data_IF_436551298311
#
_entry.id   IF_436551298311
#
_cell.length_a   1.000
_cell.length_b   1.000
_cell.length_c   1.000
_cell.angle_alpha   90.00
_cell.angle_beta   90.00
_cell.angle_gamma   90.00
#
_symmetry.space_group_name_H-M   'P 1'
#
loop_
_entity.id
_entity.type
_entity.pdbx_description
1 polymer ?
#
# COMPACT_ATOMS: atom_id res chain seq x y z
N UNK A 1 -46.15 73.45 23.78
CA UNK A 1 -45.90 72.41 24.28
C UNK A 1 -44.70 71.48 24.71
N UNK A 2 -44.51 70.96 25.68
CA UNK A 2 -43.39 70.44 26.20
C UNK A 2 -42.85 69.47 25.03
N UNK A 3 -41.25 69.31 24.99
CA UNK A 3 -40.24 69.01 26.40
C UNK A 3 -38.85 69.57 25.94
N UNK A 4 -37.74 69.59 26.64
CA UNK A 4 -36.43 69.98 26.98
C UNK A 4 -35.52 68.68 26.83
N UNK A 5 -34.34 68.49 26.26
CA UNK A 5 -33.62 68.12 26.81
C UNK A 5 -32.33 67.86 25.83
N UNK A 6 -30.81 68.85 26.54
CA UNK A 6 -29.54 68.53 25.78
C UNK A 6 -29.04 67.13 27.09
N UNK A 7 -28.09 66.57 26.53
CA UNK A 7 -26.94 66.69 26.98
C UNK A 7 -25.75 66.30 26.40
N UNK A 8 -24.58 66.72 26.32
CA UNK A 8 -22.82 65.98 25.96
C UNK A 8 -22.31 65.28 26.97
N UNK A 9 -22.02 64.47 26.10
CA UNK A 9 -20.89 63.86 26.91
C UNK A 9 -19.97 62.64 26.52
N UNK A 10 -18.51 63.06 26.38
CA UNK A 10 -17.18 62.51 26.22
C UNK A 10 -17.05 61.51 27.30
N UNK A 11 -16.65 60.38 27.57
CA UNK A 11 -16.84 59.68 28.17
C UNK A 11 -15.40 58.56 27.97
N UNK A 12 -13.98 58.63 28.20
CA UNK A 12 -13.00 57.81 27.96
C UNK A 12 -13.83 56.56 28.78
N UNK A 13 -12.91 55.33 27.86
CA UNK A 13 -13.01 54.43 28.42
C UNK A 13 -12.29 54.11 29.68
N UNK A 14 -12.51 52.63 30.21
CA UNK A 14 -11.45 52.05 31.47
C UNK A 14 -10.52 51.54 30.88
N UNK A 15 -9.86 51.35 31.72
CA UNK A 15 -8.41 50.31 31.66
C UNK A 15 -9.31 48.43 32.21
N UNK A 16 -8.92 47.71 31.58
CA UNK A 16 -9.23 46.09 31.49
C UNK A 16 -8.63 45.88 32.60
N UNK A 17 -8.56 45.36 33.68
CA UNK A 17 -7.93 44.61 34.54
C UNK A 17 -8.07 43.22 34.92
N UNK A 18 -6.85 42.41 34.76
CA UNK A 18 -6.93 41.45 34.32
C UNK A 18 -7.19 40.13 35.52
N UNK A 19 -7.86 39.04 35.15
CA UNK A 19 -8.08 37.90 35.38
C UNK A 19 -6.48 36.92 35.34
N UNK A 20 -6.26 35.98 36.18
CA UNK A 20 -4.99 35.28 35.65
C UNK A 20 -5.85 33.76 35.59
N UNK A 21 -5.87 33.46 34.44
CA UNK A 21 -6.59 32.11 34.06
C UNK A 21 -5.49 31.21 35.32
N UNK A 22 -6.09 30.49 36.01
CA UNK A 22 -5.29 29.42 36.83
C UNK A 22 -5.17 28.12 35.47
N UNK A 23 -3.64 27.96 35.57
CA UNK A 23 -3.80 27.14 34.67
C UNK A 23 -4.03 25.61 35.98
N UNK A 24 -4.92 24.79 35.57
CA UNK A 24 -5.10 23.41 36.11
C UNK A 24 -4.32 22.51 35.03
N UNK A 25 -3.13 21.89 35.49
CA UNK A 25 -2.36 20.53 35.01
C UNK A 25 -3.83 19.74 34.65
N UNK A 26 -3.65 19.75 32.99
CA UNK A 26 -4.20 18.70 32.64
C UNK A 26 -3.63 17.67 32.91
N UNK A 27 -3.43 16.46 34.07
CA UNK A 27 -2.99 15.13 33.73
C UNK A 27 -3.06 14.43 32.43
N UNK A 28 -2.08 14.07 31.84
CA UNK A 28 -1.68 13.48 30.83
C UNK A 28 -2.76 12.13 30.85
N UNK A 29 -3.82 12.01 29.66
CA UNK A 29 -4.39 10.77 29.68
C UNK A 29 -3.99 9.99 29.12
N UNK A 30 -3.67 8.98 29.34
CA UNK A 30 -2.69 7.58 29.00
C UNK A 30 -3.84 7.22 28.09
N UNK A 31 -3.73 7.55 27.03
CA UNK A 31 -4.52 6.83 25.81
C UNK A 31 -4.18 5.27 25.57
N UNK A 32 -5.27 4.64 25.77
CA UNK A 32 -5.03 3.22 26.08
C UNK A 32 -4.57 3.18 24.15
N UNK A 33 -3.28 2.63 23.80
CA UNK A 33 -3.03 2.08 23.17
C UNK A 33 -4.25 1.48 21.98
N UNK A 34 -4.95 1.77 21.00
CA UNK A 34 -6.26 0.78 20.21
C UNK A 34 -5.84 -0.27 20.18
N UNK A 35 -5.79 -1.37 20.87
CA UNK A 35 -5.54 -2.75 20.70
C UNK A 35 -6.28 -3.51 19.48
N UNK A 36 -6.60 -2.91 18.24
CA UNK A 36 -6.58 -2.89 16.77
C UNK A 36 -5.56 -2.98 16.27
N UNK A 37 -4.87 -1.66 16.36
CA UNK A 37 -3.43 -1.38 15.70
C UNK A 37 -2.32 -2.38 16.01
N UNK A 38 -1.82 -2.67 17.53
CA UNK A 38 -1.34 -4.08 18.12
C UNK A 38 -1.96 -4.95 17.34
N UNK A 39 -3.01 -5.44 16.83
CA UNK A 39 -3.16 -7.16 16.03
C UNK A 39 -3.09 -6.70 14.74
N UNK A 40 -3.03 -5.56 14.11
CA UNK A 40 -2.89 -5.38 12.85
C UNK A 40 -1.44 -5.81 12.44
N UNK A 41 -0.47 -4.94 13.38
CA UNK A 41 1.01 -4.91 13.08
C UNK A 41 1.40 -6.88 13.53
N UNK A 42 0.60 -7.09 14.71
CA UNK A 42 0.80 -8.95 14.87
C UNK A 42 0.28 -9.58 13.66
N UNK A 43 -0.65 -8.85 13.53
CA UNK A 43 -0.81 -10.35 11.84
C UNK A 43 0.13 -10.04 11.06
N UNK A 44 0.33 -8.65 10.62
CA UNK A 44 1.06 -8.72 9.26
C UNK A 44 2.77 -9.03 10.14
N UNK A 45 3.13 -9.11 10.91
CA UNK A 45 4.34 -9.39 11.41
C UNK A 45 4.60 -11.13 11.56
N UNK A 46 3.47 -11.78 11.71
CA UNK A 46 2.95 -13.05 11.64
C UNK A 46 3.01 -13.77 9.69
N UNK A 47 2.62 -13.13 9.24
CA UNK A 47 2.65 -13.47 8.22
C UNK A 47 4.21 -13.04 7.50
N UNK A 48 4.67 -12.09 8.01
CA UNK A 48 5.85 -12.24 7.36
C UNK A 48 6.75 -12.86 7.73
N UNK A 49 6.76 -13.12 8.85
CA UNK A 49 7.83 -14.25 9.78
C UNK A 49 7.34 -15.54 9.12
N UNK A 50 6.18 -16.02 9.27
CA UNK A 50 5.37 -17.09 8.52
C UNK A 50 6.24 -17.28 7.25
N UNK A 51 6.36 -16.56 6.43
CA UNK A 51 6.85 -16.47 4.77
C UNK A 51 8.00 -16.36 5.20
N UNK A 52 9.01 -15.82 6.06
CA UNK A 52 10.76 -16.07 5.38
C UNK A 52 10.68 -17.60 5.90
N UNK A 53 9.88 -18.29 7.57
CA UNK A 53 10.61 -19.68 7.75
C UNK A 53 10.06 -20.14 6.49
N UNK A 54 9.10 -20.31 6.25
CA UNK A 54 8.58 -21.07 4.60
C UNK A 54 9.57 -20.82 3.77
N UNK A 55 9.80 -19.63 3.27
CA UNK A 55 10.86 -19.70 2.30
C UNK A 55 12.37 -20.57 2.85
N UNK A 56 12.84 -19.73 4.00
CA UNK A 56 14.37 -20.76 4.00
C UNK A 56 13.81 -22.22 4.31
N UNK A 57 12.93 -23.00 4.53
CA UNK A 57 12.86 -24.46 4.30
C UNK A 57 12.62 -24.95 2.87
N UNK A 58 11.39 -23.81 1.94
CA UNK A 58 11.36 -24.60 0.81
C UNK A 58 12.05 -24.36 -0.97
N UNK A 59 12.67 -23.15 0.02
CA UNK A 59 13.39 -22.29 -1.27
C UNK A 59 14.30 -23.77 -1.46
N UNK A 60 15.55 -24.13 -0.96
CA UNK A 60 16.48 -25.15 -0.63
C UNK A 60 15.81 -26.32 -1.17
N UNK A 61 14.46 -26.83 -1.20
CA UNK A 61 13.88 -28.10 -1.18
C UNK A 61 13.54 -27.87 -2.88
N UNK A 62 13.20 -26.78 -3.39
CA UNK A 62 12.54 -26.49 -5.14
C UNK A 62 13.96 -26.19 -5.55
N UNK A 63 15.30 -25.90 -5.37
CA UNK A 63 16.34 -25.94 -6.16
C UNK A 63 16.94 -27.50 -6.36
N UNK A 64 16.55 -28.12 -5.06
CA UNK A 64 17.09 -30.02 -5.08
C UNK A 64 16.17 -30.79 -6.16
N UNK A 65 14.53 -29.85 -6.10
CA UNK A 65 14.02 -31.12 -7.45
C UNK A 65 13.97 -30.15 -8.73
N UNK A 66 14.57 -29.06 -8.91
CA UNK A 66 14.98 -28.70 -10.04
C UNK A 66 15.52 -29.35 -10.54
N UNK A 67 17.15 -29.38 -9.84
CA UNK A 67 18.52 -30.20 -10.34
C UNK A 67 17.95 -31.75 -10.82
N UNK A 68 16.79 -32.13 -10.41
CA UNK A 68 16.52 -33.15 -10.59
C UNK A 68 15.72 -33.28 -11.97
N UNK A 69 15.40 -32.32 -12.32
CA UNK A 69 14.20 -31.92 -13.56
C UNK A 69 12.66 -32.38 -13.21
N UNK A 70 12.37 -32.63 -11.83
CA UNK A 70 11.24 -32.67 -11.29
C UNK A 70 10.28 -31.19 -10.57
N UNK A 71 10.80 -30.13 -11.19
CA UNK A 71 10.63 -28.55 -11.05
C UNK A 71 11.33 -27.91 -11.77
N UNK A 72 10.19 -26.95 -12.25
CA UNK A 72 10.51 -25.64 -12.85
C UNK A 72 10.65 -24.56 -12.43
N UNK A 73 11.39 -23.69 -12.15
CA UNK A 73 10.89 -22.48 -11.20
C UNK A 73 10.47 -21.82 -12.02
N UNK A 74 9.23 -21.25 -11.44
CA UNK A 74 8.99 -19.56 -12.57
C UNK A 74 9.74 -18.49 -12.76
N UNK A 75 10.28 -17.92 -13.32
CA UNK A 75 10.93 -16.74 -13.81
C UNK A 75 10.61 -15.43 -12.87
N UNK A 76 10.57 -15.75 -11.62
CA UNK A 76 9.67 -14.56 -10.79
C UNK A 76 9.97 -12.86 -10.85
N UNK A 77 11.38 -12.87 -11.19
CA UNK A 77 12.07 -11.19 -11.60
C UNK A 77 11.32 -10.99 -12.66
N UNK A 78 10.82 -12.03 -14.08
CA UNK A 78 10.45 -11.49 -15.12
C UNK A 78 8.85 -11.35 -14.86
N UNK A 79 8.36 -12.00 -14.31
CA UNK A 79 6.90 -11.79 -13.35
C UNK A 79 6.36 -10.66 -12.38
N UNK A 80 7.40 -10.55 -11.75
CA UNK A 80 7.82 -9.06 -11.46
C UNK A 80 8.17 -8.23 -11.58
N UNK A 81 8.49 -7.97 -12.89
CA UNK A 81 8.52 -6.63 -13.54
C UNK A 81 7.29 -6.51 -14.47
N UNK A 82 6.64 -7.55 -14.69
CA UNK A 82 5.81 -7.44 -15.54
C UNK A 82 4.60 -6.55 -15.00
N UNK A 83 4.59 -7.42 -13.42
CA UNK A 83 3.46 -7.05 -12.65
C UNK A 83 3.68 -5.07 -11.51
N UNK A 84 5.26 -4.40 -12.07
CA UNK A 84 5.14 -3.58 -11.72
C UNK A 84 5.14 -2.61 -13.15
N UNK A 85 5.46 -2.87 -14.02
CA UNK A 85 5.30 -1.96 -14.87
C UNK A 85 3.69 -1.45 -15.33
N UNK A 86 2.71 -2.85 -14.82
CA UNK A 86 1.27 -3.38 -14.96
C UNK A 86 0.69 -1.62 -13.77
N UNK A 87 1.59 -2.20 -12.94
CA UNK A 87 0.70 -1.01 -11.80
C UNK A 87 1.32 0.10 -12.20
N UNK A 88 2.20 0.62 -12.47
CA UNK A 88 2.90 1.82 -13.35
C UNK A 88 1.40 2.24 -14.21
N UNK A 89 1.29 1.43 -15.14
CA UNK A 89 0.33 1.79 -16.30
C UNK A 89 -0.90 1.87 -16.14
N UNK A 90 -1.52 1.17 -14.92
CA UNK A 90 -2.99 1.57 -13.96
C UNK A 90 -2.31 2.31 -13.01
N UNK A 91 -1.76 3.19 -12.33
CA UNK A 91 -1.39 4.28 -11.89
C UNK A 91 -1.17 5.52 -12.46
N UNK A 92 -0.75 5.51 -14.33
CA UNK A 92 -0.64 6.52 -15.29
C UNK A 92 -2.10 6.98 -15.75
N UNK A 93 -2.96 5.83 -15.62
CA UNK A 93 -4.08 6.19 -16.39
C UNK A 93 -4.89 6.33 -15.58
N UNK A 94 -4.83 6.42 -14.02
CA UNK A 94 -6.10 6.54 -12.98
C UNK A 94 -6.62 5.46 -12.63
N UNK A 95 -6.52 3.96 -13.32
CA UNK A 95 -7.43 3.34 -12.72
C UNK A 95 -7.48 2.38 -11.47
N UNK A 96 -6.08 2.54 -10.99
CA UNK A 96 -5.52 2.00 -9.53
C UNK A 96 -4.84 3.92 -8.66
N UNK A 97 -5.57 3.79 -7.65
CA UNK A 97 -5.30 4.54 -6.68
C UNK A 97 -3.54 4.55 -6.11
N UNK A 98 -3.03 5.22 -5.92
CA UNK A 98 -1.59 5.04 -5.15
C UNK A 98 -2.03 4.31 -3.61
N UNK A 99 -2.94 3.89 -3.20
CA UNK A 99 -2.77 2.65 -2.04
C UNK A 99 -3.31 1.70 -2.33
N UNK A 100 -3.75 1.31 -3.27
CA UNK A 100 -4.17 0.27 -3.92
C UNK A 100 -3.24 -0.06 -4.89
N UNK A 101 -2.10 0.29 -5.32
CA UNK A 101 -1.27 -0.16 -6.25
C UNK A 101 0.01 -0.90 -6.04
N UNK A 102 0.09 -1.88 -4.85
CA UNK A 102 0.92 -2.38 -4.04
C UNK A 102 -0.34 -4.13 -4.28
N UNK A 103 -1.26 -3.59 -3.58
CA UNK A 103 -2.52 -4.58 -4.38
C UNK A 103 -2.59 -5.33 -5.59
N UNK A 104 -2.53 -4.25 -6.77
CA UNK A 104 -2.28 -4.57 -7.62
C UNK A 104 -1.85 -5.43 -8.61
N UNK A 105 -0.74 -4.73 -8.00
CA UNK A 105 0.51 -5.30 -8.61
C UNK A 105 0.71 -7.11 -8.29
N UNK A 106 0.45 -7.45 -6.79
CA UNK A 106 0.75 -8.38 -6.92
C UNK A 106 -0.55 -9.33 -6.88
N UNK A 107 -1.63 -9.10 -7.04
CA UNK A 107 -2.87 -9.84 -7.95
C UNK A 107 -2.24 -9.72 -9.74
N UNK A 108 -2.03 -9.01 -10.50
CA UNK A 108 -1.40 -9.36 -11.62
C UNK A 108 -0.34 -10.49 -11.40
N UNK A 109 1.09 -10.61 -10.19
CA UNK A 109 2.01 -11.12 -10.19
C UNK A 109 1.53 -12.84 -10.27
N UNK A 110 0.44 -12.68 -9.30
CA UNK A 110 -0.09 -13.72 -8.61
C UNK A 110 -0.92 -14.90 -9.34
N UNK A 111 -1.50 -13.79 -11.01
CA UNK A 111 -1.92 -14.44 -11.74
C UNK A 111 -1.06 -14.90 -13.03
N UNK A 112 -0.15 -14.51 -13.22
CA UNK A 112 0.77 -14.47 -14.03
C UNK A 112 1.72 -16.02 -13.53
N UNK A 113 1.73 -15.73 -12.08
CA UNK A 113 2.15 -17.43 -11.68
C UNK A 113 1.18 -18.55 -11.40
N UNK A 114 -0.06 -18.04 -11.33
CA UNK A 114 -1.51 -19.30 -11.78
C UNK A 114 -1.09 -19.52 -12.92
N UNK A 115 -0.89 -18.54 -13.91
CA UNK A 115 -0.82 -19.17 -15.60
C UNK A 115 0.38 -20.01 -16.06
N UNK A 116 1.51 -19.96 -15.03
CA UNK A 116 2.96 -20.45 -15.50
C UNK A 116 2.59 -22.05 -15.18
N UNK A 117 2.43 -22.23 -13.76
CA UNK A 117 1.94 -23.64 -13.43
C UNK A 117 0.39 -24.06 -14.07
N UNK A 118 -0.25 -23.35 -14.37
CA UNK A 118 -1.52 -24.19 -14.98
C UNK A 118 -1.21 -24.46 -16.52
N UNK A 119 0.37 -23.57 -17.27
CA UNK A 119 0.58 -24.44 -18.31
C UNK A 119 1.81 -24.67 -18.68
N UNK A 120 1.96 -25.80 -17.41
CA UNK A 120 3.32 -26.80 -17.32
C UNK A 120 4.32 -26.00 -17.03
N UNK A 121 4.22 -25.55 -16.53
CA UNK A 121 5.81 -24.71 -16.28
C UNK A 121 6.49 -24.04 -17.54
N UNK A 122 5.36 -23.42 -18.11
CA UNK A 122 5.77 -22.57 -19.67
C UNK A 122 5.49 -20.90 -19.56
N UNK A 123 6.24 -20.22 -20.20
CA UNK A 123 5.96 -18.80 -20.28
C UNK A 123 5.62 -18.55 -21.31
N UNK A 124 5.02 -19.50 -22.51
CA UNK A 124 4.37 -19.22 -23.69
C UNK A 124 3.25 -18.22 -24.02
N UNK A 125 2.00 -18.06 -22.55
CA UNK A 125 1.13 -17.22 -22.19
C UNK A 125 2.10 -15.54 -22.54
N UNK A 126 3.18 -15.40 -22.24
CA UNK A 126 3.24 -13.95 -22.23
C UNK A 126 3.44 -13.58 -23.53
N UNK A 127 4.00 -14.41 -24.66
CA UNK A 127 4.53 -14.27 -25.91
C UNK A 127 3.44 -14.68 -27.26
N UNK A 128 2.94 -15.49 -26.93
CA UNK A 128 1.76 -15.97 -27.80
C UNK A 128 0.66 -14.73 -28.39
N UNK A 129 0.40 -15.50 -29.63
CA UNK A 129 -0.98 -14.42 -29.93
C UNK A 129 -1.92 -14.05 -29.03
N UNK A 130 -2.60 -12.72 -28.82
CA UNK A 130 -3.57 -12.77 -27.42
C UNK A 130 -3.23 -13.14 -26.43
N UNK A 131 -1.62 -13.26 -26.11
CA UNK A 131 -0.76 -13.33 -24.84
C UNK A 131 -0.46 -12.39 -24.15
N UNK A 132 0.17 -12.26 -22.28
CA UNK A 132 -0.17 -10.76 -21.75
C UNK A 132 1.00 -9.83 -22.55
N UNK A 133 1.85 -9.90 -23.32
CA UNK A 133 2.77 -9.10 -23.74
C UNK A 133 1.91 -8.55 -25.15
N UNK A 134 1.12 -8.91 -25.84
CA UNK A 134 0.41 -8.87 -26.78
C UNK A 134 -0.65 -7.67 -26.18
N UNK A 135 -1.58 -8.45 -25.54
CA UNK A 135 -2.68 -7.24 -24.77
C UNK A 135 -2.39 -5.93 -24.06
N UNK A 136 -0.93 -6.08 -23.56
CA UNK A 136 -0.61 -5.29 -22.57
C UNK A 136 0.76 -4.75 -22.50
N UNK A 137 1.29 -4.63 -23.80
CA UNK A 137 2.12 -4.01 -24.59
C UNK A 137 3.46 -3.24 -23.23
N UNK A 138 2.69 -2.61 -22.27
CA UNK A 138 3.45 -1.87 -22.09
C UNK A 138 3.54 -2.22 -20.54
N UNK A 139 3.21 -3.34 -20.10
CA UNK A 139 3.67 -4.53 -19.14
C UNK A 139 4.94 -4.86 -19.59
N UNK A 140 5.04 -5.27 -20.50
CA UNK A 140 5.89 -6.13 -20.84
C UNK A 140 7.49 -4.99 -21.62
N UNK A 141 7.44 -3.79 -21.23
CA UNK A 141 8.45 -2.97 -21.47
C UNK A 141 9.31 -2.99 -21.09
N UNK A 142 10.73 -3.05 -21.19
CA UNK A 142 12.07 -3.35 -21.25
C UNK A 142 12.23 -4.50 -20.02
N UNK A 143 11.44 -5.43 -19.95
CA UNK A 143 11.27 -6.95 -19.51
C UNK A 143 12.49 -7.98 -20.60
N UNK A 144 13.01 -8.62 -20.10
CA UNK A 144 13.31 -10.09 -20.62
C UNK A 144 12.38 -11.22 -20.21
N UNK A 145 12.52 -11.70 -21.51
CA UNK A 145 10.96 -12.77 -21.18
C UNK A 145 12.46 -14.11 -21.59
N UNK A 146 12.25 -15.17 -20.56
CA UNK A 146 12.93 -16.38 -20.60
C UNK A 146 12.20 -16.70 -21.59
#
# INVERSE_FOLDING_TARGET
MLALALVSAVALAPAVQHSPLAFRPVAPARSPIPTAELRLDQKIAGTVAGGAVLGNLLFPFLIVLNKLGLYDPPPLNTFTYIANNAMDAARASGEVSKWLATKYSQDVWSDLLSQYYSEGSSTDFLTRAGGVCDLHAAWCDGVIIP
#
